data_IF_185742373079
#
_entry.id   IF_185742373079
#
_cell.length_a   1.000
_cell.length_b   1.000
_cell.length_c   1.000
_cell.angle_alpha   90.00
_cell.angle_beta   90.00
_cell.angle_gamma   90.00
#
_symmetry.space_group_name_H-M   'P 1'
#
loop_
_entity.id
_entity.type
_entity.pdbx_description
1 polymer ?
#
# COMPACT_ATOMS: atom_id res chain seq x y z
N UNK A 1 14.85 -11.15 -18.42
CA UNK A 1 16.59 -11.12 -18.52
C UNK A 1 16.83 -12.33 -17.45
N UNK A 2 18.25 -12.96 -17.69
CA UNK A 2 18.64 -13.73 -17.16
C UNK A 2 20.37 -13.05 -17.32
N UNK A 3 20.73 -12.75 -16.12
CA UNK A 3 22.55 -11.75 -16.70
C UNK A 3 23.19 -12.14 -15.50
N UNK A 4 24.50 -11.66 -15.53
CA UNK A 4 25.74 -11.62 -14.81
C UNK A 4 25.23 -10.28 -14.22
N UNK A 5 25.76 -9.76 -12.93
CA UNK A 5 26.22 -8.06 -12.63
C UNK A 5 27.04 -8.54 -11.23
N UNK A 6 28.15 -7.59 -11.42
CA UNK A 6 29.22 -7.70 -10.49
C UNK A 6 29.72 -9.13 -9.93
N UNK A 7 29.64 -10.05 -10.88
CA UNK A 7 29.93 -11.32 -10.39
C UNK A 7 29.02 -12.43 -9.68
N UNK A 8 27.70 -11.85 -9.52
CA UNK A 8 26.32 -12.39 -9.39
C UNK A 8 25.11 -12.50 -10.23
N UNK A 9 24.79 -13.71 -10.33
CA UNK A 9 23.19 -14.29 -11.32
C UNK A 9 22.25 -13.42 -10.81
N UNK A 10 21.44 -13.02 -12.04
CA UNK A 10 20.44 -11.80 -11.63
C UNK A 10 19.46 -12.19 -12.89
N UNK A 11 18.28 -12.19 -12.07
CA UNK A 11 16.96 -12.24 -13.30
C UNK A 11 16.27 -11.27 -13.11
N UNK A 12 15.95 -10.78 -13.68
CA UNK A 12 14.81 -9.94 -14.16
C UNK A 12 13.56 -10.38 -13.90
N UNK A 13 12.37 -10.47 -12.57
CA UNK A 13 11.38 -10.74 -12.60
C UNK A 13 10.15 -9.93 -12.29
N UNK A 14 9.45 -9.94 -13.01
CA UNK A 14 8.17 -8.44 -13.42
C UNK A 14 7.64 -8.72 -12.13
N UNK A 15 7.29 -7.76 -11.68
CA UNK A 15 6.02 -7.19 -10.60
C UNK A 15 4.74 -7.53 -10.99
N UNK A 16 4.10 -8.05 -10.04
CA UNK A 16 2.75 -8.49 -9.60
C UNK A 16 2.09 -7.54 -9.74
N UNK A 17 2.55 -6.52 -9.21
CA UNK A 17 1.47 -5.49 -9.30
C UNK A 17 2.52 -3.73 -9.93
N UNK A 18 2.08 -2.99 -9.95
CA UNK A 18 2.76 -2.03 -11.18
C UNK A 18 2.23 -0.78 -10.12
N UNK A 19 1.18 -0.47 -9.53
CA UNK A 19 0.85 0.71 -8.62
C UNK A 19 1.15 -0.07 -7.17
N UNK A 20 0.95 1.35 -6.25
CA UNK A 20 0.88 1.18 -4.90
C UNK A 20 -0.74 0.61 -4.12
N UNK A 21 -1.57 1.61 -5.21
CA UNK A 21 -3.00 1.22 -5.38
C UNK A 21 -3.56 -0.20 -5.82
N UNK A 22 -3.24 -0.61 -7.03
CA UNK A 22 -3.04 -1.86 -7.25
C UNK A 22 -2.60 -2.83 -6.22
N UNK A 23 -1.28 -3.12 -5.30
CA UNK A 23 -1.14 -3.42 -4.31
C UNK A 23 -2.18 -3.65 -3.26
N UNK A 24 -3.07 -2.28 -2.66
CA UNK A 24 -3.38 -2.54 -1.47
C UNK A 24 -5.03 -2.87 -2.05
N UNK A 25 -5.47 -2.68 -3.15
CA UNK A 25 -6.82 -3.43 -3.76
C UNK A 25 -6.83 -4.76 -3.52
N UNK A 26 -5.76 -5.13 -4.14
CA UNK A 26 -5.55 -7.08 -4.05
C UNK A 26 -4.89 -7.59 -2.57
N UNK A 27 -4.31 -6.98 -2.58
CA UNK A 27 -3.31 -7.81 -1.24
C UNK A 27 -3.70 -7.33 -0.05
N UNK A 28 -4.65 -6.31 0.31
CA UNK A 28 -4.62 -5.22 1.88
C UNK A 28 -5.43 -6.58 2.58
N UNK A 29 -6.49 -6.80 2.69
CA UNK A 29 -7.25 -8.12 3.12
C UNK A 29 -6.41 -9.12 3.29
N UNK A 30 -5.42 -9.50 2.60
CA UNK A 30 -4.75 -10.86 2.96
C UNK A 30 -3.82 -10.44 3.90
N UNK A 31 -3.33 -9.13 4.39
CA UNK A 31 -2.17 -8.90 5.00
C UNK A 31 -2.38 -9.49 6.94
N UNK A 32 -1.61 -9.63 7.56
CA UNK A 32 -1.89 -9.59 9.08
C UNK A 32 -1.50 -8.26 9.66
N UNK A 33 -2.63 -7.80 9.49
CA UNK A 33 -2.95 -6.68 9.93
C UNK A 33 -3.47 -6.74 11.62
N UNK A 34 -3.59 -7.59 12.37
CA UNK A 34 -4.40 -8.17 13.56
C UNK A 34 -5.99 -7.93 13.21
N UNK A 35 -6.69 -8.84 14.68
CA UNK A 35 -7.65 -9.33 14.61
C UNK A 35 -8.75 -8.21 13.99
N UNK A 36 -8.66 -6.57 15.06
CA UNK A 36 -9.50 -6.12 14.72
C UNK A 36 -9.49 -5.38 13.31
N UNK A 37 -8.29 -4.91 12.77
CA UNK A 37 -8.12 -3.97 11.33
C UNK A 37 -8.05 -5.07 10.28
N UNK A 38 -8.03 -6.23 10.87
CA UNK A 38 -8.66 -6.93 9.14
C UNK A 38 -9.80 -7.30 9.23
N UNK A 39 -10.46 -7.56 10.46
CA UNK A 39 -12.10 -7.56 10.22
C UNK A 39 -12.74 -6.31 9.38
N UNK A 40 -12.66 -5.39 9.90
CA UNK A 40 -12.79 -4.14 9.22
C UNK A 40 -12.60 -3.97 7.86
N UNK A 41 -11.35 -3.59 7.61
CA UNK A 41 -10.70 -4.19 6.04
C UNK A 41 -11.65 -5.18 4.86
N UNK A 42 -11.88 -6.83 5.66
CA UNK A 42 -12.66 -7.31 5.14
C UNK A 42 -14.17 -6.90 4.66
N UNK A 43 -14.70 -6.09 5.71
CA UNK A 43 -15.81 -5.72 5.66
C UNK A 43 -15.57 -4.36 4.64
N UNK A 44 -14.53 -3.46 4.38
CA UNK A 44 -14.89 -2.27 3.41
C UNK A 44 -13.71 -1.73 3.61
N UNK A 45 -12.86 -1.44 2.57
CA UNK A 45 -11.99 0.36 3.18
C UNK A 45 -11.93 0.87 1.33
N UNK A 46 -11.39 2.05 1.76
CA UNK A 46 -11.32 3.00 0.46
C UNK A 46 -9.68 3.33 0.33
N UNK A 47 -9.04 3.68 -1.08
CA UNK A 47 -7.85 4.06 -1.52
C UNK A 47 -7.89 5.39 -1.32
N UNK A 48 -7.30 6.28 -0.85
CA UNK A 48 -7.18 7.91 -1.33
C UNK A 48 -5.69 7.78 -2.34
N UNK A 49 -5.73 8.14 -3.04
CA UNK A 49 -4.22 8.92 -4.06
C UNK A 49 -4.38 10.28 -4.18
N UNK A 50 -3.00 11.01 -3.66
CA UNK A 50 -2.77 12.43 -4.72
C UNK A 50 -4.29 13.38 -4.39
N UNK A 51 -4.55 13.81 -4.73
CA UNK A 51 -5.42 14.98 -3.98
C UNK A 51 -6.96 14.40 -3.64
N UNK A 52 -7.08 13.38 -3.93
CA UNK A 52 -8.37 12.45 -2.94
C UNK A 52 -8.33 12.80 -1.25
N UNK A 53 -6.34 12.62 -1.10
CA UNK A 53 -6.24 12.20 0.22
C UNK A 53 -6.44 14.35 1.05
N UNK A 54 -6.48 15.07 0.21
CA UNK A 54 -6.82 16.39 0.52
C UNK A 54 -8.26 16.84 1.05
N UNK A 55 -9.38 15.92 0.29
CA UNK A 55 -10.31 15.60 0.79
C UNK A 55 -11.07 15.20 1.59
N UNK A 56 -10.11 14.27 2.53
CA UNK A 56 -10.80 14.70 4.18
C UNK A 56 -10.54 15.61 4.74
N UNK A 57 -11.73 16.03 5.40
CA UNK A 57 -11.87 17.01 6.08
C UNK A 57 -12.06 16.67 7.23
N UNK A 58 -11.95 15.55 7.78
CA UNK A 58 -11.77 15.47 9.13
C UNK A 58 -10.81 16.06 9.81
N UNK A 59 -11.66 16.62 11.33
CA UNK A 59 -10.82 17.79 11.96
C UNK A 59 -9.69 16.78 12.65
N UNK A 60 -8.53 16.94 12.94
CA UNK A 60 -7.38 16.58 13.27
C UNK A 60 -6.83 15.39 13.10
N UNK A 61 -7.53 14.71 11.31
CA UNK A 61 -6.48 14.47 10.31
C UNK A 61 -5.28 14.83 9.62
N UNK A 62 -5.15 16.29 9.83
CA UNK A 62 -3.96 16.63 8.91
C UNK A 62 -3.37 16.75 10.31
N UNK A 63 -3.72 17.27 11.61
CA UNK A 63 -3.02 17.30 12.56
C UNK A 63 -2.17 15.45 13.04
N UNK A 64 -2.92 14.81 12.74
CA UNK A 64 -2.17 13.44 12.99
C UNK A 64 -1.50 13.06 12.03
N UNK A 65 -1.33 13.21 10.77
CA UNK A 65 -0.50 13.01 9.49
C UNK A 65 0.96 13.86 9.76
N UNK A 66 0.80 14.73 9.65
CA UNK A 66 1.86 15.90 10.62
C UNK A 66 2.73 14.91 11.80
N UNK A 67 2.26 14.31 12.59
CA UNK A 67 3.39 13.72 14.06
C UNK A 67 3.81 12.68 13.22
N UNK A 68 3.76 12.33 12.10
CA UNK A 68 4.67 11.07 11.30
C UNK A 68 5.09 11.27 10.01
N UNK A 69 4.72 12.75 9.61
CA UNK A 69 5.83 13.36 8.18
C UNK A 69 7.02 14.07 8.74
#
# INVERSE_FOLDING_TARGET
SFTIKDGFYVAEIPRKHISARELLEKELANCSLGKHISKSVKEGFEILEGEQVLELKEDGFRSFLNGWL
#
